data_IF_837228459105
#
_entry.id   IF_837228459105
#
_cell.length_a   1.000
_cell.length_b   1.000
_cell.length_c   1.000
_cell.angle_alpha   90.00
_cell.angle_beta   90.00
_cell.angle_gamma   90.00
#
_symmetry.space_group_name_H-M   'P 1'
#
loop_
_entity.id
_entity.type
_entity.pdbx_description
1 polymer ?
#
# COMPACT_ATOMS: atom_id res chain seq x y z
N UNK A 1 1.49 13.93 -9.29
CA UNK A 1 2.63 13.22 -8.30
C UNK A 1 3.19 12.06 -9.18
N UNK A 2 4.13 12.08 -9.61
CA UNK A 2 4.83 10.23 -10.11
C UNK A 2 5.36 9.74 -9.28
N UNK A 3 4.97 8.21 -9.51
CA UNK A 3 5.67 7.16 -8.60
C UNK A 3 7.25 7.79 -8.23
N UNK A 4 7.90 8.00 -9.21
CA UNK A 4 9.31 7.96 -8.89
C UNK A 4 9.03 9.13 -7.72
N UNK A 5 8.69 9.90 -7.76
CA UNK A 5 8.85 11.15 -6.54
C UNK A 5 8.62 10.68 -4.75
N UNK A 6 6.82 9.66 -4.87
CA UNK A 6 6.67 8.91 -4.74
C UNK A 6 7.68 8.13 -3.40
N UNK A 7 8.07 7.48 -4.43
CA UNK A 7 8.99 6.74 -3.88
C UNK A 7 10.48 7.12 -3.18
N UNK A 8 10.61 8.26 -3.52
CA UNK A 8 11.96 8.85 -2.94
C UNK A 8 11.10 9.85 -1.35
N UNK A 9 10.20 10.04 -1.43
CA UNK A 9 9.36 10.46 -0.06
C UNK A 9 9.18 9.60 0.86
N UNK A 10 9.07 8.27 1.07
CA UNK A 10 8.73 7.15 1.80
C UNK A 10 10.13 6.48 2.09
N UNK A 11 11.23 6.40 1.16
CA UNK A 11 12.29 5.23 1.10
C UNK A 11 13.36 6.09 2.40
N UNK A 12 12.86 4.54 2.76
CA UNK A 12 14.19 4.69 4.35
C UNK A 12 14.53 3.34 4.36
N UNK A 13 15.84 3.18 5.42
CA UNK A 13 16.95 1.84 5.35
C UNK A 13 15.69 0.96 6.12
N UNK A 14 14.50 1.12 6.63
CA UNK A 14 13.94 0.33 7.55
C UNK A 14 12.65 -0.34 6.34
N UNK A 15 12.46 0.19 5.48
CA UNK A 15 11.88 -0.71 4.51
C UNK A 15 12.88 -1.85 3.44
N UNK A 16 13.92 -1.81 3.78
CA UNK A 16 14.49 -2.53 3.29
C UNK A 16 15.43 -3.70 3.80
N UNK A 17 14.24 -4.52 4.02
CA UNK A 17 13.96 -5.79 4.96
C UNK A 17 14.31 -7.25 3.88
N UNK A 18 14.93 -8.68 3.94
CA UNK A 18 14.71 -9.48 3.01
C UNK A 18 13.54 -10.66 3.57
N UNK A 19 12.87 -9.82 4.64
CA UNK A 19 11.68 -10.47 5.27
C UNK A 19 10.29 -9.87 4.76
N UNK A 20 9.15 -10.78 4.39
CA UNK A 20 8.35 -10.48 4.37
C UNK A 20 7.61 -9.61 5.10
N UNK A 21 6.64 -8.59 5.17
CA UNK A 21 6.21 -7.29 5.90
C UNK A 21 5.02 -7.19 5.40
N UNK A 22 4.25 -7.02 6.44
CA UNK A 22 2.47 -6.45 6.73
C UNK A 22 2.46 -4.82 7.00
N UNK A 23 2.05 -3.83 5.94
CA UNK A 23 1.84 -2.62 6.05
C UNK A 23 0.41 -2.04 5.63
N UNK A 24 -0.29 -0.89 6.29
CA UNK A 24 -1.42 -0.78 5.31
C UNK A 24 -1.16 0.92 4.90
N UNK A 25 -1.81 1.34 4.19
CA UNK A 25 -1.34 2.50 3.60
C UNK A 25 -3.11 3.12 3.74
N UNK A 26 -3.14 4.09 4.32
CA UNK A 26 -4.70 4.64 5.56
C UNK A 26 -4.77 5.65 4.06
N UNK A 27 -6.50 5.91 3.39
CA UNK A 27 -6.35 6.80 2.09
C UNK A 27 -5.50 6.69 1.40
N UNK A 28 -5.68 5.30 0.79
CA UNK A 28 -4.46 4.44 -0.40
C UNK A 28 -4.88 5.85 -1.44
N UNK A 29 -6.19 6.08 -1.88
CA UNK A 29 -6.84 6.10 -3.03
C UNK A 29 -6.71 5.68 -4.10
N UNK A 30 -6.03 6.24 -5.33
CA UNK A 30 -5.88 5.42 -6.38
C UNK A 30 -4.53 4.54 -6.51
N UNK A 31 -4.08 4.37 -5.02
CA UNK A 31 -2.80 3.61 -5.13
C UNK A 31 -1.51 4.25 -5.41
N UNK A 32 -1.51 5.43 -5.68
CA UNK A 32 0.51 5.78 -6.11
C UNK A 32 1.35 5.68 -4.72
N UNK A 33 1.14 5.64 -3.08
CA UNK A 33 1.56 5.50 -1.92
C UNK A 33 1.99 4.04 -2.10
N UNK A 34 0.68 3.31 -2.26
CA UNK A 34 0.81 1.48 -2.14
C UNK A 34 2.22 1.00 -3.21
N UNK A 35 1.96 1.78 -4.24
CA UNK A 35 2.92 0.98 -5.26
C UNK A 35 4.16 1.56 -5.38
N UNK A 36 4.46 2.54 -4.45
CA UNK A 36 5.67 3.07 -4.37
C UNK A 36 5.90 2.03 -3.20
N UNK A 37 5.13 2.08 -1.95
CA UNK A 37 5.72 1.33 -0.95
C UNK A 37 5.92 -0.50 -1.66
N UNK A 38 5.85 -1.07 -2.35
CA UNK A 38 5.35 -2.05 -3.42
C UNK A 38 6.75 -2.59 -4.11
N UNK A 39 7.37 -1.14 -4.41
CA UNK A 39 9.00 -1.28 -5.23
C UNK A 39 9.90 -1.53 -3.96
N UNK A 40 9.78 -0.80 -2.57
CA UNK A 40 10.76 -0.52 -1.57
C UNK A 40 10.48 -2.00 -0.84
N UNK A 41 9.77 -2.74 -0.43
CA UNK A 41 9.60 -3.87 0.36
C UNK A 41 9.94 -5.08 -0.32
N UNK A 42 10.13 -6.21 1.10
CA UNK A 42 10.79 -7.34 0.52
C UNK A 42 9.48 -8.12 -0.04
N UNK A 43 10.05 -9.32 -0.77
CA UNK A 43 9.20 -10.08 -2.00
C UNK A 43 8.22 -10.92 -1.12
N UNK A 44 6.84 -11.07 -1.30
CA UNK A 44 5.74 -12.00 -0.22
C UNK A 44 5.22 -11.16 0.64
N UNK A 45 5.74 -10.24 0.55
CA UNK A 45 4.91 -8.79 1.36
C UNK A 45 3.24 -8.59 0.93
N UNK A 46 2.78 -8.61 2.38
CA UNK A 46 1.11 -7.90 1.90
C UNK A 46 1.04 -6.23 2.12
N UNK A 47 0.26 -6.01 1.67
CA UNK A 47 -0.27 -3.83 1.57
C UNK A 47 -1.40 -4.29 1.67
N UNK A 48 -2.03 -3.36 2.70
CA UNK A 48 -3.58 -3.44 2.85
C UNK A 48 -4.00 -1.52 2.47
N UNK A 49 -4.58 -1.89 1.32
CA UNK A 49 -4.68 -0.15 0.80
C UNK A 49 -6.35 -0.06 1.16
N UNK A 50 -6.31 1.01 2.62
CA UNK A 50 -7.47 1.26 2.59
C UNK A 50 -7.98 2.91 2.55
N UNK A 51 -9.11 2.55 1.89
CA UNK A 51 -9.86 3.96 1.14
C UNK A 51 -11.38 4.15 1.73
N UNK A 52 -12.04 5.07 2.00
CA UNK A 52 -13.58 5.12 1.95
C UNK A 52 -14.09 4.67 0.72
N UNK A 53 -13.38 5.08 -0.49
CA UNK A 53 -13.81 4.98 -1.84
C UNK A 53 -13.26 3.86 -2.63
N UNK A 54 -14.10 2.80 -2.59
CA UNK A 54 -14.28 1.22 -3.41
C UNK A 54 -13.55 1.82 -4.68
N UNK A 55 -13.86 2.88 -5.75
CA UNK A 55 -14.00 3.14 -6.89
C UNK A 55 -12.68 3.82 -7.04
N UNK A 56 -12.13 4.51 -5.94
CA UNK A 56 -10.59 4.67 -5.64
C UNK A 56 -9.63 3.36 -5.85
N UNK A 57 -10.08 2.23 -4.90
CA UNK A 57 -9.06 1.02 -4.69
C UNK A 57 -8.79 0.56 -5.92
N UNK A 58 -10.16 0.46 -6.47
CA UNK A 58 -10.16 -0.41 -8.14
C UNK A 58 -9.52 0.04 -8.82
N UNK A 59 -8.56 1.41 -8.82
CA UNK A 59 -7.60 1.66 -10.38
C UNK A 59 -6.59 1.35 -9.43
N UNK A 60 -5.95 0.45 -8.06
CA UNK A 60 -4.64 0.12 -7.62
C UNK A 60 -4.65 -1.47 -8.57
N UNK A 61 -3.43 -1.35 -9.26
CA UNK A 61 -3.29 -2.33 -9.89
C UNK A 61 -2.24 -3.37 -9.29
N UNK A 62 -2.80 -4.61 -9.45
CA UNK A 62 -1.79 -5.58 -8.70
C UNK A 62 -0.14 -5.77 -9.64
N UNK A 63 0.63 -6.41 -8.61
CA UNK A 63 1.83 -6.68 -8.63
C UNK A 63 2.24 -8.35 -8.25
N UNK A 64 2.87 -8.49 -9.41
CA UNK A 64 3.18 -10.12 -8.53
C UNK A 64 4.04 -10.54 -7.80
N UNK A 65 4.86 -9.58 -7.00
CA UNK A 65 5.79 -10.29 -5.68
C UNK A 65 4.98 -9.93 -4.47
N UNK A 66 3.93 -8.74 -4.63
CA UNK A 66 3.20 -8.52 -3.35
C UNK A 66 2.06 -8.66 -3.69
N UNK A 67 1.32 -9.17 -2.41
CA UNK A 67 0.02 -8.90 -2.14
C UNK A 67 -0.54 -7.87 -1.76
N UNK A 68 -1.58 -6.95 -2.77
CA UNK A 68 -2.06 -5.74 -2.33
C UNK A 68 -3.36 -6.32 -2.12
N UNK A 69 -3.90 -5.83 -0.68
CA UNK A 69 -5.45 -6.40 -0.11
C UNK A 69 -6.14 -5.05 -0.33
N UNK A 70 -7.18 -4.64 -0.95
CA UNK A 70 -8.27 -3.64 -0.68
C UNK A 70 -9.29 -3.39 0.12
N UNK A 71 -9.55 -2.31 1.10
CA UNK A 71 -9.95 -2.68 2.04
C UNK A 71 -11.28 -1.12 2.11
N UNK A 72 -12.33 -1.69 1.56
CA UNK A 72 -13.23 0.03 1.80
C UNK A 72 -13.59 0.37 2.79
N UNK A 73 -13.35 0.97 3.59
CA UNK A 73 -13.41 1.37 5.09
C UNK A 73 -13.14 2.69 5.81
N UNK A 74 -13.72 3.57 6.26
CA UNK A 74 -13.21 4.61 7.06
C UNK A 74 -12.58 4.43 8.25
N UNK A 75 -10.99 4.14 8.17
CA UNK A 75 -10.09 4.31 8.50
C UNK A 75 -10.20 4.81 10.22
N UNK A 76 -10.82 5.88 10.63
CA UNK A 76 -11.30 7.23 11.91
C UNK A 76 -12.24 6.13 12.56
N UNK A 77 -13.71 5.65 11.82
CA UNK A 77 -14.68 5.21 12.66
C UNK A 77 -14.84 3.72 12.58
N UNK A 78 -14.03 3.12 11.86
CA UNK A 78 -14.23 1.45 11.42
C UNK A 78 -13.29 0.40 11.66
N UNK A 79 -13.88 -0.67 12.59
CA UNK A 79 -12.33 -1.27 12.96
C UNK A 79 -11.82 -2.31 11.84
N UNK A 80 -10.59 -1.99 11.14
CA UNK A 80 -10.03 -2.70 10.36
C UNK A 80 -10.03 -3.99 10.25
N UNK A 81 -10.08 -4.99 11.08
CA UNK A 81 -10.09 -6.36 11.15
C UNK A 81 -8.51 -6.85 10.33
N UNK A 82 -7.39 -6.40 10.51
CA UNK A 82 -6.49 -6.67 10.04
C UNK A 82 -5.19 -7.11 11.13
#
# INVERSE_FOLDING_TARGET
>A
MELKQAIQLIRTPKLDSASAQVWADLGAGTGLFTRALAQLIGENSTIYAVDRKDTDLQQIRATDHITIEKVPADFISDDLGL
#
